data_IF_715088059985
#
_entry.id   IF_715088059985
#
_cell.length_a   1.000
_cell.length_b   1.000
_cell.length_c   1.000
_cell.angle_alpha   90.00
_cell.angle_beta   90.00
_cell.angle_gamma   90.00
#
_symmetry.space_group_name_H-M   'P 1'
#
loop_
_entity.id
_entity.type
_entity.pdbx_description
1 polymer ?
#
# COMPACT_ATOMS: atom_id res chain seq x y z
N UNK A 1 -8.12 22.35 13.53
CA UNK A 1 -8.10 21.19 13.20
C UNK A 1 -8.23 20.78 12.17
N UNK A 2 -7.53 19.46 11.28
CA UNK A 2 -8.04 18.69 9.88
C UNK A 2 -8.49 17.28 10.48
N UNK A 3 -9.32 17.25 9.10
CA UNK A 3 -10.11 15.91 8.97
C UNK A 3 -9.70 15.36 7.76
N UNK A 4 -9.74 14.08 7.32
CA UNK A 4 -9.77 13.00 6.30
C UNK A 4 -11.22 13.63 5.75
N UNK A 5 -11.06 13.85 4.57
CA UNK A 5 -12.61 13.90 3.75
C UNK A 5 -13.19 12.61 3.28
N UNK A 6 -14.43 12.77 3.25
CA UNK A 6 -15.27 11.69 2.77
C UNK A 6 -15.30 11.30 1.17
N UNK A 7 -14.45 10.80 0.22
CA UNK A 7 -14.12 10.66 -0.76
C UNK A 7 -14.57 8.72 -1.39
N UNK A 8 -15.24 8.70 -1.83
CA UNK A 8 -15.83 7.31 -2.57
C UNK A 8 -14.73 6.91 -3.69
N UNK A 9 -14.64 7.94 -4.45
CA UNK A 9 -13.58 7.78 -5.38
C UNK A 9 -12.01 6.87 -4.88
N UNK A 10 -11.88 7.67 -3.44
CA UNK A 10 -11.09 7.17 -2.61
C UNK A 10 -10.96 6.12 -1.85
N UNK A 11 -11.83 5.75 -1.70
CA UNK A 11 -12.80 4.35 -1.13
C UNK A 11 -12.85 3.00 -1.37
N UNK A 12 -13.24 3.56 -3.37
CA UNK A 12 -13.40 2.57 -4.48
C UNK A 12 -11.40 2.21 -4.61
N UNK A 13 -10.41 3.46 -5.12
CA UNK A 13 -8.86 2.87 -4.84
C UNK A 13 -8.24 2.32 -4.06
N UNK A 14 -9.02 2.85 -2.82
CA UNK A 14 -8.17 1.98 -1.90
C UNK A 14 -8.54 0.54 -1.31
N UNK A 15 -10.32 -0.03 -2.27
CA UNK A 15 -10.62 -1.51 -1.49
C UNK A 15 -9.45 -2.11 -2.99
N UNK A 16 -9.22 -1.86 -3.82
CA UNK A 16 -8.18 -2.64 -4.98
C UNK A 16 -6.93 -3.37 -4.37
N UNK A 17 -5.79 -2.99 -3.68
CA UNK A 17 -5.40 -3.86 -2.49
C UNK A 17 -5.55 -5.04 -1.88
N UNK A 18 -6.98 -5.22 -1.08
CA UNK A 18 -8.08 -6.14 -0.62
C UNK A 18 -8.56 -7.07 -1.73
N UNK A 19 -9.17 -6.05 -2.63
CA UNK A 19 -9.81 -6.75 -3.71
C UNK A 19 -8.73 -7.91 -4.85
N UNK A 20 -7.66 -7.27 -4.84
CA UNK A 20 -6.85 -8.34 -5.06
C UNK A 20 -6.56 -9.60 -4.44
N UNK A 21 -6.15 -9.02 -3.05
CA UNK A 21 -5.22 -10.76 -2.47
C UNK A 21 -6.81 -11.36 -2.04
N UNK A 22 -7.95 -10.99 -1.89
CA UNK A 22 -9.37 -11.66 -1.48
C UNK A 22 -9.02 -12.57 -2.96
N UNK A 23 -9.04 -12.19 -3.93
CA UNK A 23 -9.19 -12.83 -4.97
C UNK A 23 -8.21 -14.07 -5.47
N UNK A 24 -6.99 -13.33 -4.88
CA UNK A 24 -5.60 -14.51 -5.05
C UNK A 24 -6.21 -15.51 -3.96
N UNK A 25 -6.16 -15.64 -3.13
CA UNK A 25 -6.48 -16.65 -1.47
C UNK A 25 -8.03 -17.12 -2.35
N UNK A 26 -8.97 -16.55 -2.85
CA UNK A 26 -10.03 -17.18 -3.46
C UNK A 26 -9.84 -18.08 -4.54
N UNK A 27 -8.94 -17.86 -5.51
CA UNK A 27 -8.56 -18.79 -6.73
C UNK A 27 -7.51 -20.12 -6.19
N UNK A 28 -6.55 -19.94 -5.07
CA UNK A 28 -5.21 -20.56 -4.47
C UNK A 28 -6.80 -21.74 -3.61
N UNK A 29 -7.85 -21.09 -3.10
CA UNK A 29 -8.67 -21.95 -2.35
C UNK A 29 -9.83 -22.45 -3.57
N UNK A 30 -10.10 -22.16 -4.46
CA UNK A 30 -10.80 -22.77 -5.43
C UNK A 30 -9.84 -24.50 -5.94
N UNK A 31 -8.66 -23.71 -6.21
CA UNK A 31 -7.49 -24.44 -6.83
C UNK A 31 -7.13 -25.99 -6.49
N UNK A 32 -6.76 -25.58 -4.96
CA UNK A 32 -6.62 -26.70 -4.17
C UNK A 32 -8.17 -27.15 -3.84
N UNK A 33 -9.34 -27.24 -3.78
CA UNK A 33 -10.40 -27.52 -3.30
C UNK A 33 -10.58 -28.33 -4.93
N UNK A 34 -10.12 -28.32 -5.79
CA UNK A 34 -10.48 -28.89 -7.85
C UNK A 34 -9.22 -30.06 -7.11
N UNK A 35 -8.07 -30.18 -6.66
CA UNK A 35 -7.13 -30.91 -6.55
C UNK A 35 -7.80 -31.84 -5.82
N UNK A 36 -8.27 -31.51 -4.27
CA UNK A 36 -8.66 -32.10 -2.67
C UNK A 36 -9.51 -32.74 -3.05
N UNK A 37 -10.80 -31.83 -3.08
CA UNK A 37 -12.19 -32.64 -2.82
C UNK A 37 -13.18 -31.63 -4.14
N UNK A 38 -13.00 -32.26 -5.55
CA UNK A 38 -13.54 -31.56 -6.76
C UNK A 38 -14.80 -31.43 -6.54
N UNK A 39 -15.66 -32.60 -5.59
CA UNK A 39 -17.08 -32.62 -5.66
C UNK A 39 -17.41 -31.64 -4.59
N UNK A 40 -16.88 -31.25 -3.73
CA UNK A 40 -16.66 -30.39 -2.85
C UNK A 40 -16.34 -28.49 -3.21
N UNK A 41 -16.25 -28.20 -4.14
CA UNK A 41 -15.98 -27.13 -4.77
C UNK A 41 -17.16 -26.22 -5.09
N UNK A 42 -17.56 -24.91 -4.94
CA UNK A 42 -18.23 -24.47 -5.43
C UNK A 42 -18.85 -24.34 -6.38
N UNK A 43 -19.80 -23.71 -7.31
CA UNK A 43 -20.40 -23.36 -8.00
C UNK A 43 -19.92 -22.10 -8.63
N UNK A 44 -19.42 -21.40 -9.74
CA UNK A 44 -18.98 -20.40 -9.70
C UNK A 44 -20.06 -19.25 -9.85
N UNK A 45 -21.01 -19.19 -9.63
CA UNK A 45 -21.75 -18.22 -9.10
C UNK A 45 -21.73 -18.22 -7.33
N UNK A 46 -21.51 -19.10 -6.86
CA UNK A 46 -21.01 -18.99 -5.14
C UNK A 46 -20.18 -18.57 -5.06
N UNK A 47 -18.88 -18.74 -5.81
CA UNK A 47 -17.67 -18.33 -5.45
C UNK A 47 -17.88 -16.55 -5.63
N UNK A 48 -18.49 -15.97 -6.71
CA UNK A 48 -18.96 -14.63 -6.75
C UNK A 48 -19.86 -13.91 -5.90
N UNK A 49 -20.39 -14.55 -5.19
CA UNK A 49 -21.03 -14.02 -3.58
C UNK A 49 -20.07 -14.29 -2.85
N UNK A 50 -19.61 -15.26 -2.81
CA UNK A 50 -18.22 -15.37 -1.27
C UNK A 50 -17.02 -14.25 -1.57
N UNK A 51 -17.09 -14.00 -2.58
CA UNK A 51 -16.30 -12.50 -3.17
C UNK A 51 -16.75 -11.20 -2.79
N UNK A 52 -18.00 -11.57 -3.45
CA UNK A 52 -18.79 -9.91 -3.14
C UNK A 52 -19.37 -9.82 -1.74
N UNK A 53 -19.37 -10.77 -1.05
CA UNK A 53 -19.46 -10.79 0.31
C UNK A 53 -18.64 -10.36 0.93
N UNK A 54 -16.85 -10.66 0.70
CA UNK A 54 -16.05 -10.32 1.24
C UNK A 54 -15.62 -8.76 1.03
N UNK A 55 -16.08 -8.46 -0.03
CA UNK A 55 -15.62 -6.96 -0.51
C UNK A 55 -16.76 -5.73 -0.07
N UNK A 56 -18.20 -6.56 0.19
CA UNK A 56 -18.93 -5.68 1.39
C UNK A 56 -18.64 -5.48 2.56
N UNK A 57 -18.16 -6.33 3.45
CA UNK A 57 -17.65 -6.71 4.41
C UNK A 57 -16.30 -5.84 5.00
N UNK A 58 -15.05 -5.33 3.71
CA UNK A 58 -13.81 -4.95 3.74
C UNK A 58 -14.49 -3.37 3.52
N UNK A 59 -15.14 -2.79 2.87
CA UNK A 59 -15.72 -2.00 2.59
C UNK A 59 -16.31 -0.99 3.76
N UNK A 60 -17.50 -1.67 3.72
CA UNK A 60 -18.12 -1.58 5.55
C UNK A 60 -17.45 -1.42 6.67
N UNK A 61 -16.62 -2.10 7.08
CA UNK A 61 -15.45 -1.87 8.12
C UNK A 61 -14.48 -1.17 7.62
N UNK A 62 -13.76 -0.37 6.48
CA UNK A 62 -12.94 0.04 6.10
C UNK A 62 -13.99 2.35 6.26
N UNK A 63 -15.13 1.91 5.98
CA UNK A 63 -16.09 3.18 6.52
C UNK A 63 -15.83 3.33 7.75
N UNK A 64 -16.66 2.57 8.24
CA UNK A 64 -16.58 2.63 9.68
C UNK A 64 -15.27 3.32 10.45
N UNK A 65 -14.29 2.20 10.59
CA UNK A 65 -12.61 2.91 10.83
C UNK A 65 -12.55 4.31 10.03
N UNK A 66 -12.89 4.51 9.32
CA UNK A 66 -12.76 6.19 8.61
C UNK A 66 -13.56 6.62 9.61
N UNK A 67 -14.76 6.87 9.79
CA UNK A 67 -15.90 7.24 10.67
C UNK A 67 -14.96 7.70 12.03
N UNK A 68 -14.70 6.47 12.71
CA UNK A 68 -14.27 6.60 14.38
C UNK A 68 -12.71 7.30 14.07
N UNK A 69 -11.93 6.98 12.85
CA UNK A 69 -10.99 8.54 13.22
C UNK A 69 -10.99 9.55 12.64
N UNK A 70 -11.91 9.77 12.03
CA UNK A 70 -12.59 11.23 12.23
C UNK A 70 -12.92 11.65 13.48
N UNK A 71 -13.75 11.08 13.91
CA UNK A 71 -14.67 11.76 15.34
C UNK A 71 -13.53 12.02 16.30
N UNK A 72 -12.47 11.27 16.18
CA UNK A 72 -11.23 11.57 17.34
C UNK A 72 -10.57 12.51 16.88
N UNK A 73 -10.34 12.90 15.21
CA UNK A 73 -9.92 14.14 14.29
C UNK A 73 -8.44 13.89 14.47
N UNK A 74 -8.36 11.88 13.78
CA UNK A 74 -6.91 12.00 13.76
C UNK A 74 -6.74 11.58 12.02
N UNK A 75 -5.96 12.26 11.29
CA UNK A 75 -5.93 12.90 10.40
C UNK A 75 -4.06 12.06 9.36
N UNK A 76 -3.51 11.20 10.81
CA UNK A 76 -1.82 10.74 9.86
C UNK A 76 -2.19 9.63 9.29
N UNK A 77 -1.55 9.39 8.26
CA UNK A 77 -1.71 8.79 7.17
C UNK A 77 -1.48 6.99 7.76
N UNK A 78 -0.55 6.94 8.46
CA UNK A 78 -0.06 5.86 9.74
C UNK A 78 -1.49 5.23 10.41
N UNK A 79 -1.95 6.01 10.91
CA UNK A 79 -3.01 5.45 11.43
C UNK A 79 -3.95 5.30 10.69
N UNK A 80 -4.32 5.73 9.63
CA UNK A 80 -5.41 5.15 8.39
C UNK A 80 -4.68 3.63 8.11
N UNK A 81 -3.44 3.81 7.95
CA UNK A 81 -3.35 2.32 7.42
C UNK A 81 -3.51 1.37 8.77
N UNK A 82 -2.68 1.86 9.87
CA UNK A 82 -3.15 0.59 11.16
C UNK A 82 -4.37 -0.01 11.45
N UNK A 83 -5.32 1.45 11.12
CA UNK A 83 -7.04 1.56 10.81
C UNK A 83 -7.50 0.34 9.96
N UNK A 84 -6.59 0.63 9.06
CA UNK A 84 -7.37 -0.82 7.62
C UNK A 84 -6.40 -1.97 8.05
N UNK A 85 -5.47 -1.88 8.16
CA UNK A 85 -5.17 -3.37 8.96
C UNK A 85 -5.90 -4.19 9.64
N UNK A 86 -6.20 -3.42 11.19
CA UNK A 86 -7.03 -3.89 12.22
C UNK A 86 -8.67 -4.15 11.41
N UNK A 87 -9.24 -3.45 10.44
CA UNK A 87 -10.13 -4.06 10.07
C UNK A 87 -10.12 -4.97 9.04
N UNK A 88 -9.30 -4.95 8.74
CA UNK A 88 -9.64 -6.55 7.62
C UNK A 88 -9.06 -7.69 8.51
N UNK A 89 -8.14 -7.27 9.44
CA UNK A 89 -8.14 -8.52 10.96
C UNK A 89 -9.46 -9.14 11.31
N UNK A 90 -10.37 -8.16 11.51
CA UNK A 90 -11.49 -7.88 12.10
C UNK A 90 -12.67 -8.76 10.76
N UNK A 91 -12.52 -8.74 9.43
CA UNK A 91 -12.69 -8.86 8.31
C UNK A 91 -12.53 -9.95 8.45
N UNK A 92 -11.51 -10.45 7.93
CA UNK A 92 -10.60 -11.94 8.26
C UNK A 92 -11.61 -12.99 9.44
N UNK A 93 -11.68 -12.38 10.37
CA UNK A 93 -12.60 -13.21 11.04
C UNK A 93 -13.66 -13.42 11.51
N UNK A 94 -14.90 -12.10 10.86
CA UNK A 94 -16.09 -12.55 10.62
C UNK A 94 -16.13 -13.36 9.34
N UNK A 95 -15.73 -13.59 8.25
CA UNK A 95 -15.56 -14.57 7.46
C UNK A 95 -15.21 -15.51 7.61
N UNK A 96 -14.26 -15.93 8.47
CA UNK A 96 -13.88 -17.49 9.08
C UNK A 96 -15.07 -17.99 9.62
N UNK A 97 -15.85 -16.70 10.78
CA UNK A 97 -17.25 -17.13 11.58
C UNK A 97 -18.06 -17.27 11.10
N UNK A 98 -18.59 -16.78 10.02
CA UNK A 98 -19.47 -16.90 8.87
C UNK A 98 -19.59 -17.92 8.07
N UNK A 99 -18.35 -18.65 7.88
CA UNK A 99 -18.42 -19.25 6.84
C UNK A 99 -18.60 -18.46 5.40
N UNK A 100 -17.85 -17.16 4.93
CA UNK A 100 -18.04 -16.52 4.22
C UNK A 100 -16.20 -16.86 2.98
N UNK A 101 -15.54 -17.85 3.58
CA UNK A 101 -14.38 -18.18 2.38
C UNK A 101 -14.91 -19.83 2.48
N UNK A 102 -13.91 -19.80 1.15
CA UNK A 102 -14.29 -20.89 0.34
C UNK A 102 -13.61 -22.29 1.21
N UNK A 103 -12.96 -21.51 1.86
CA UNK A 103 -11.83 -22.67 2.44
C UNK A 103 -11.49 -22.71 3.91
N UNK A 104 -12.22 -22.85 5.07
CA UNK A 104 -11.47 -23.39 6.36
C UNK A 104 -10.12 -23.26 6.38
N UNK A 105 -9.22 -22.37 7.37
CA UNK A 105 -8.30 -22.44 7.49
C UNK A 105 -7.69 -23.35 8.19
N UNK A 106 -6.91 -24.40 7.73
CA UNK A 106 -6.33 -25.59 8.40
C UNK A 106 -6.01 -24.72 9.89
N UNK A 107 -5.85 -25.77 10.73
CA UNK A 107 -5.11 -26.18 12.02
C UNK A 107 -4.10 -25.49 12.55
N UNK A 108 -3.91 -24.33 13.20
CA UNK A 108 -2.27 -23.83 12.87
C UNK A 108 -2.57 -22.62 12.06
N UNK A 109 -3.26 -22.86 11.41
CA UNK A 109 -2.68 -21.60 10.11
C UNK A 109 -3.63 -20.16 9.67
N UNK A 110 -4.99 -19.80 10.91
CA UNK A 110 -5.47 -19.10 10.90
C UNK A 110 -4.98 -17.63 11.11
N UNK A 111 -3.78 -17.57 11.99
CA UNK A 111 -2.95 -16.33 11.74
C UNK A 111 -1.97 -16.14 10.72
N UNK A 112 -1.73 -17.01 10.37
CA UNK A 112 -0.85 -16.99 9.04
C UNK A 112 -1.26 -16.86 7.58
N UNK A 113 -2.65 -17.46 7.55
CA UNK A 113 -3.54 -16.56 6.41
C UNK A 113 -4.28 -15.44 6.14
N UNK A 114 -4.52 -14.59 8.02
CA UNK A 114 -5.32 -13.57 8.30
C UNK A 114 -4.29 -13.06 7.62
N UNK A 115 -2.79 -12.69 7.63
CA UNK A 115 -1.38 -12.05 7.58
C UNK A 115 -1.83 -11.36 6.28
N UNK A 116 -2.22 -11.39 4.81
CA UNK A 116 -1.87 -11.07 3.65
C UNK A 116 -3.21 -10.31 3.59
N UNK A 117 -4.30 -10.38 4.20
CA UNK A 117 -5.89 -9.43 4.12
C UNK A 117 -5.07 -8.60 5.12
N UNK A 118 -4.57 -8.71 5.99
CA UNK A 118 -4.10 -7.41 7.14
C UNK A 118 -3.34 -6.86 6.72
N UNK A 119 -2.50 -6.86 6.04
CA UNK A 119 -1.28 -5.95 5.31
C UNK A 119 -2.41 -5.69 4.15
N UNK A 120 -2.74 -6.24 3.58
CA UNK A 120 -3.73 -5.63 1.89
C UNK A 120 -4.58 -4.39 3.16
N UNK A 121 -5.10 -4.62 3.84
CA UNK A 121 -6.33 -3.68 4.72
C UNK A 121 -5.20 -2.34 5.16
N UNK A 122 -4.08 -2.81 5.64
CA UNK A 122 -2.76 -2.05 5.82
C UNK A 122 -2.79 -0.75 4.19
N UNK A 123 -2.07 -1.41 3.38
CA UNK A 123 -1.87 -0.55 2.26
C UNK A 123 -3.29 0.07 2.02
N UNK A 124 -4.31 -0.43 2.11
CA UNK A 124 -5.80 0.06 1.79
C UNK A 124 -5.91 1.23 2.68
N UNK A 125 -6.47 0.84 3.92
CA UNK A 125 -6.31 2.35 4.43
C UNK A 125 -5.45 3.10 4.30
N UNK A 126 -4.19 2.86 4.49
CA UNK A 126 -2.74 4.59 3.83
C UNK A 126 -3.35 5.13 2.73
N UNK A 127 -3.61 4.61 1.67
CA UNK A 127 -4.18 4.72 0.47
C UNK A 127 -5.49 5.45 0.76
N UNK A 128 -6.15 4.97 1.70
CA UNK A 128 -7.38 6.32 1.24
C UNK A 128 -6.94 7.52 2.45
N UNK A 129 -6.11 7.42 3.24
CA UNK A 129 -5.70 8.50 3.34
C UNK A 129 -5.16 9.52 2.58
N UNK A 130 -4.41 8.96 1.72
CA UNK A 130 -3.40 9.57 1.05
C UNK A 130 -4.29 10.27 -0.17
N UNK A 131 -5.56 9.60 -0.94
CA UNK A 131 -6.05 9.75 -1.83
C UNK A 131 -7.53 10.83 -1.40
N UNK A 132 -8.14 10.72 -0.36
CA UNK A 132 -9.55 11.24 0.63
C UNK A 132 -9.11 13.13 0.28
N UNK A 133 -7.69 12.82 0.74
CA UNK A 133 -7.07 14.90 0.83
C UNK A 133 -8.07 15.05 2.14
N UNK A 134 -7.15 16.36 3.24
CA UNK A 134 -7.96 16.74 4.21
C UNK A 134 -8.45 18.06 3.88
N UNK A 135 -9.54 18.25 5.00
CA UNK A 135 -10.79 19.00 5.02
C UNK A 135 -10.55 20.04 6.25
N UNK A 136 -10.33 21.04 6.65
CA UNK A 136 -10.59 21.58 7.69
C UNK A 136 -11.95 21.58 8.87
N UNK A 137 -11.31 20.71 9.74
CA UNK A 137 -12.60 20.85 11.02
C UNK A 137 -13.44 22.10 11.18
N UNK A 138 -14.44 22.60 10.56
CA UNK A 138 -14.90 23.90 11.21
C UNK A 138 -14.95 23.51 12.74
N UNK A 139 -14.22 24.72 13.04
CA UNK A 139 -14.46 25.21 14.61
C UNK A 139 -15.74 25.09 15.47
N UNK A 140 -16.49 24.49 16.18
CA UNK A 140 -17.45 24.24 16.67
C UNK A 140 -17.59 25.73 17.38
N UNK A 141 -17.64 26.83 16.99
CA UNK A 141 -17.90 27.91 17.92
C UNK A 141 -18.81 28.97 16.39
N UNK A 142 -20.07 28.77 17.11
CA UNK A 142 -21.32 29.83 16.26
C UNK A 142 -20.76 31.31 15.76
N UNK A 143 -19.49 30.92 14.59
CA UNK A 143 -19.29 32.64 13.71
C UNK A 143 -20.66 32.38 13.13
N UNK A 144 -21.53 32.94 12.99
CA UNK A 144 -22.70 33.62 11.88
C UNK A 144 -21.66 34.17 10.63
N UNK A 145 -21.83 33.42 9.72
CA UNK A 145 -20.98 33.91 8.12
C UNK A 145 -21.72 35.65 8.52
N UNK A 146 -20.76 36.20 8.07
CA UNK A 146 -21.44 38.54 8.09
C UNK A 146 -21.53 37.64 6.90
N UNK A 147 -23.11 38.79 6.14
CA UNK A 147 -23.95 37.95 5.53
C UNK A 147 -23.48 38.90 4.36
N UNK A 148 -22.36 39.46 3.92
CA UNK A 148 -21.11 39.94 2.72
C UNK A 148 -20.22 39.50 2.33
N UNK A 149 -19.74 38.17 2.19
CA UNK A 149 -18.79 37.60 1.82
C UNK A 149 -19.01 36.51 0.49
N UNK A 150 -19.58 37.67 -0.69
CA UNK A 150 -20.00 36.64 -1.56
C UNK A 150 -18.51 36.45 -2.75
N UNK A 151 -16.96 35.96 -2.27
CA UNK A 151 -16.07 35.47 -2.03
C UNK A 151 -16.31 33.96 -2.46
N UNK A 152 -16.38 33.98 -3.74
CA UNK A 152 -15.96 32.02 -4.18
C UNK A 152 -14.47 31.88 -3.54
N UNK A 153 -14.42 30.27 -2.73
CA UNK A 153 -13.35 30.26 -2.31
C UNK A 153 -12.22 30.20 -2.86
N UNK A 154 -10.88 30.91 -3.04
CA UNK A 154 -9.96 31.22 -3.62
C UNK A 154 -9.37 30.18 -4.13
N UNK A 155 -9.47 29.72 -5.37
CA UNK A 155 -8.28 28.04 -5.56
C UNK A 155 -6.65 28.23 -4.85
N UNK A 156 -6.51 27.21 -3.78
CA UNK A 156 -5.22 27.54 -3.01
C UNK A 156 -4.48 27.53 -3.94
N UNK A 157 -3.63 29.25 -3.57
CA UNK A 157 -2.14 29.17 -4.56
C UNK A 157 -1.22 27.97 -4.22
N UNK A 158 -0.88 27.62 -5.55
CA UNK A 158 0.29 26.68 -5.65
C UNK A 158 1.14 27.01 -5.61
N UNK A 159 2.17 26.21 -4.46
CA UNK A 159 3.79 26.68 -4.56
C UNK A 159 4.28 26.33 -5.57
N UNK A 160 5.42 26.97 -6.42
CA UNK A 160 6.13 26.79 -7.90
C UNK A 160 7.32 26.73 -7.39
N UNK A 161 7.33 26.52 -6.42
CA UNK A 161 9.16 25.98 -6.13
C UNK A 161 10.14 24.69 -6.25
N UNK A 162 11.50 24.79 -5.96
CA UNK A 162 11.54 23.29 -6.12
C UNK A 162 11.23 22.41 -5.51
N UNK A 163 10.83 21.22 -6.00
CA UNK A 163 10.43 19.76 -5.00
C UNK A 163 11.23 18.91 -4.57
N UNK A 164 11.40 17.69 -4.01
CA UNK A 164 12.09 17.10 -3.79
C UNK A 164 11.16 15.71 -2.86
N UNK A 165 11.20 14.58 -3.29
CA UNK A 165 10.35 13.23 -2.52
C UNK A 165 10.84 13.38 -1.34
N UNK A 166 9.04 13.09 -0.32
CA UNK A 166 9.61 13.42 1.06
C UNK A 166 10.27 11.79 1.47
N UNK A 167 10.76 11.77 2.80
CA UNK A 167 10.68 10.09 3.53
C UNK A 167 9.88 10.24 4.13
N UNK A 168 9.47 8.79 3.18
CA UNK A 168 8.11 7.87 3.80
C UNK A 168 8.30 6.70 4.26
N UNK A 169 7.82 6.59 5.80
CA UNK A 169 8.78 5.38 6.27
C UNK A 169 7.30 4.22 5.51
N UNK A 170 5.94 4.91 6.09
CA UNK A 170 4.70 4.24 5.12
C UNK A 170 5.13 3.62 3.42
N UNK A 171 5.69 4.45 2.79
CA UNK A 171 6.12 4.25 1.25
C UNK A 171 7.19 3.35 1.40
N UNK A 172 7.95 3.13 2.07
CA UNK A 172 9.14 2.20 1.84
C UNK A 172 8.49 0.96 2.43
N UNK A 173 8.00 0.13 3.37
CA UNK A 173 7.37 -0.35 4.08
C UNK A 173 6.49 -1.21 3.03
N UNK A 174 5.78 -0.42 2.46
CA UNK A 174 4.62 -0.53 1.22
C UNK A 174 5.53 -1.47 -0.11
N UNK A 175 6.37 -0.71 -0.31
CA UNK A 175 7.32 -0.60 -1.01
C UNK A 175 8.43 -2.26 -1.24
N UNK A 176 8.83 -2.02 0.49
CA UNK A 176 9.27 -3.48 0.35
C UNK A 176 9.04 -5.03 0.56
N UNK A 177 7.72 -5.15 0.44
CA UNK A 177 6.92 -6.21 0.53
C UNK A 177 6.58 -6.72 -0.88
N UNK A 178 6.80 -5.92 -1.90
CA UNK A 178 7.44 -6.37 -3.68
C UNK A 178 7.83 -6.99 -3.83
N UNK A 179 9.39 -7.54 -3.16
CA UNK A 179 9.68 -8.51 -3.80
C UNK A 179 9.22 -9.84 -2.72
N UNK A 180 8.44 -9.91 -1.90
CA UNK A 180 7.54 -10.99 -1.66
C UNK A 180 6.52 -11.44 -2.43
N UNK A 181 5.86 -10.49 -2.59
CA UNK A 181 5.00 -10.57 -3.76
C UNK A 181 5.79 -11.03 -5.17
N UNK A 182 6.32 -10.80 -5.61
CA UNK A 182 6.97 -10.52 -6.89
C UNK A 182 7.41 -12.39 -7.16
N UNK A 183 8.56 -12.58 -5.67
CA UNK A 183 8.86 -13.82 -5.71
C UNK A 183 8.12 -15.16 -5.32
N UNK A 184 6.86 -14.76 -4.67
CA UNK A 184 6.02 -16.02 -4.05
C UNK A 184 4.91 -16.22 -5.04
N UNK A 185 4.15 -15.21 -5.36
CA UNK A 185 2.81 -15.25 -5.99
C UNK A 185 2.87 -15.08 -7.56
N UNK A 186 3.63 -14.99 -7.74
CA UNK A 186 4.57 -14.87 -9.46
C UNK A 186 4.35 -16.44 -9.90
N UNK A 187 5.73 -16.84 -9.59
CA UNK A 187 6.25 -18.33 -9.43
C UNK A 187 4.91 -19.67 -9.07
N UNK A 188 4.06 -19.49 -8.35
CA UNK A 188 3.30 -19.86 -7.88
C UNK A 188 1.85 -19.67 -8.71
N UNK A 189 1.36 -19.07 -9.74
CA UNK A 189 0.29 -18.49 -10.05
C UNK A 189 1.12 -18.73 -11.56
N UNK A 190 1.79 -18.11 -11.75
CA UNK A 190 2.39 -18.42 -13.82
C UNK A 190 3.19 -20.17 -13.66
N UNK A 191 3.88 -21.05 -12.63
CA UNK A 191 4.22 -22.27 -12.55
C UNK A 191 3.25 -23.20 -13.18
N UNK A 192 1.96 -23.11 -12.39
CA UNK A 192 1.09 -24.45 -13.17
C UNK A 192 0.46 -23.73 -14.23
N UNK A 193 0.22 -22.61 -14.60
CA UNK A 193 -0.06 -22.41 -16.07
C UNK A 193 0.85 -22.54 -17.13
N UNK A 194 2.10 -22.47 -16.92
CA UNK A 194 3.41 -22.77 -17.76
C UNK A 194 3.82 -24.02 -17.85
N UNK A 195 3.69 -24.90 -16.22
CA UNK A 195 3.59 -26.60 -16.92
C UNK A 195 2.48 -27.25 -17.04
N UNK A 196 2.04 -27.42 -17.72
CA UNK A 196 1.10 -27.93 -18.18
C UNK A 196 0.93 -29.36 -18.30
N UNK A 197 1.54 -30.26 -16.90
CA UNK A 197 2.42 -31.26 -16.95
C UNK A 197 2.85 -32.02 -16.00
N UNK A 198 2.74 -31.40 -14.48
CA UNK A 198 3.10 -32.13 -13.49
C UNK A 198 1.61 -32.28 -12.50
N UNK A 199 1.14 -33.35 -13.44
CA UNK A 199 -0.43 -33.39 -13.19
C UNK A 199 -0.32 -35.22 -12.22
N UNK A 200 0.67 -34.93 -11.66
CA UNK A 200 0.78 -36.48 -10.66
C UNK A 200 0.29 -35.75 -9.07
N UNK A 201 -1.43 -36.24 -8.92
CA UNK A 201 -2.05 -36.03 -8.49
C UNK A 201 -1.65 -35.88 -6.55
N UNK A 202 -0.61 -36.27 -6.53
CA UNK A 202 0.61 -36.56 -5.02
C UNK A 202 1.31 -35.21 -4.93
N UNK A 203 1.69 -34.84 -5.90
CA UNK A 203 2.44 -33.47 -5.38
C UNK A 203 1.43 -32.28 -5.58
N UNK A 204 0.22 -32.08 -6.34
CA UNK A 204 -0.79 -31.02 -6.38
C UNK A 204 -1.04 -30.55 -5.04
N UNK A 205 -1.40 -31.97 -3.96
CA UNK A 205 -1.61 -31.45 -2.28
C UNK A 205 -0.52 -31.13 -1.29
N UNK A 206 0.34 -31.12 -1.98
CA UNK A 206 1.91 -30.26 -0.60
C UNK A 206 1.74 -28.70 -1.38
N UNK A 207 1.44 -28.66 -2.65
CA UNK A 207 1.51 -27.48 -3.44
C UNK A 207 0.90 -26.50 -2.76
N UNK A 208 -1.11 -27.21 -2.47
CA UNK A 208 -2.10 -26.22 -3.35
C UNK A 208 -2.57 -25.41 -1.73
N UNK A 209 -2.11 -25.74 -0.40
CA UNK A 209 -2.79 -25.14 0.43
C UNK A 209 -2.04 -24.57 1.62
N UNK A 210 -0.72 -24.99 2.20
CA UNK A 210 -0.07 -24.66 3.47
C UNK A 210 1.39 -23.84 3.13
N UNK A 211 1.78 -24.35 1.77
CA UNK A 211 3.28 -23.67 1.46
C UNK A 211 3.12 -22.26 1.03
N UNK A 212 2.17 -21.44 -0.12
CA UNK A 212 2.47 -20.53 -0.34
C UNK A 212 1.86 -19.51 0.95
N UNK A 213 1.24 -19.75 1.87
CA UNK A 213 1.01 -19.00 3.04
C UNK A 213 2.58 -19.22 3.68
N UNK A 214 3.26 -20.11 3.92
CA UNK A 214 4.26 -20.10 4.95
C UNK A 214 5.47 -19.94 4.42
N UNK A 215 5.36 -19.73 3.07
CA UNK A 215 6.44 -19.32 2.24
C UNK A 215 6.44 -17.93 2.15
N UNK A 216 5.56 -17.42 1.25
CA UNK A 216 5.25 -15.96 1.51
C UNK A 216 5.74 -15.22 2.77
N UNK A 217 4.96 -15.78 3.88
CA UNK A 217 5.39 -15.07 5.30
C UNK A 217 7.48 -15.38 5.34
N UNK A 218 7.88 -16.68 4.94
CA UNK A 218 8.95 -16.88 5.51
C UNK A 218 10.32 -15.90 4.51
N UNK A 219 9.22 -15.48 3.45
CA UNK A 219 9.73 -14.89 2.36
C UNK A 219 9.79 -13.03 2.86
N UNK A 220 8.38 -13.10 3.68
CA UNK A 220 8.53 -11.81 3.84
C UNK A 220 9.25 -10.94 5.04
N UNK A 221 9.24 -12.10 6.08
CA UNK A 221 10.26 -11.34 7.08
C UNK A 221 11.72 -11.48 6.62
N UNK A 222 11.80 -12.63 5.71
CA UNK A 222 13.50 -12.54 4.99
C UNK A 222 13.91 -11.19 4.17
N UNK A 223 12.75 -10.99 3.41
CA UNK A 223 13.27 -9.96 2.57
C UNK A 223 12.72 -8.42 2.77
N UNK A 224 11.73 -8.29 3.69
CA UNK A 224 11.36 -7.11 4.20
C UNK A 224 12.62 -6.24 4.69
N UNK A 225 13.05 -6.21 6.01
CA UNK A 225 13.91 -5.73 6.64
C UNK A 225 15.51 -5.68 5.34
N UNK A 226 15.53 -5.90 4.74
CA UNK A 226 17.18 -6.08 3.49
C UNK A 226 16.20 -4.81 2.15
N UNK A 227 14.91 -5.19 1.81
CA UNK A 227 14.17 -4.35 1.17
C UNK A 227 14.02 -2.89 1.48
N UNK A 228 13.85 -2.95 2.98
CA UNK A 228 13.84 -1.29 3.49
C UNK A 228 15.17 -0.67 3.67
N UNK A 229 16.11 -1.22 3.83
CA UNK A 229 17.77 -1.37 3.48
C UNK A 229 17.55 -0.11 2.22
N UNK A 230 17.49 -1.41 1.31
CA UNK A 230 17.68 -1.22 -0.18
C UNK A 230 16.89 0.24 -0.21
N UNK A 231 15.89 0.19 0.10
CA UNK A 231 15.06 1.18 -0.50
C UNK A 231 15.41 2.63 0.07
N UNK A 232 16.24 2.62 1.57
CA UNK A 232 16.38 4.08 2.11
C UNK A 232 17.61 4.53 0.97
N UNK A 233 18.83 3.50 0.42
CA UNK A 233 20.06 3.27 -0.12
C UNK A 233 19.46 4.96 -1.56
N UNK A 234 18.41 4.06 -2.26
CA UNK A 234 17.36 4.29 -3.50
C UNK A 234 17.47 5.37 -3.10
N UNK A 235 16.30 5.90 -2.38
CA UNK A 235 16.10 7.01 -1.81
C UNK A 235 16.89 8.11 -2.12
N UNK A 236 18.03 8.16 -1.18
CA UNK A 236 18.96 8.68 -0.69
C UNK A 236 19.85 9.00 -2.29
N UNK A 237 20.21 8.14 -2.69
CA UNK A 237 20.71 7.93 -4.19
C UNK A 237 20.00 9.03 -5.19
N UNK A 238 19.12 8.84 -5.59
CA UNK A 238 17.72 9.35 -6.16
C UNK A 238 18.04 11.08 -5.54
N UNK A 239 17.64 10.94 -4.32
CA UNK A 239 17.45 12.06 -3.71
C UNK A 239 19.11 13.26 -4.17
N UNK A 240 19.84 12.87 -4.05
CA UNK A 240 21.27 13.67 -4.06
C UNK A 240 21.42 13.55 -5.79
N UNK A 241 20.66 12.78 -6.55
CA UNK A 241 20.55 13.02 -8.11
C UNK A 241 19.63 13.98 -8.49
N UNK A 242 19.06 14.53 -7.22
CA UNK A 242 17.93 15.54 -7.72
C UNK A 242 16.24 14.95 -8.88
N UNK A 243 16.29 13.89 -8.49
CA UNK A 243 15.54 13.25 -9.61
C UNK A 243 14.60 12.89 -8.49
N UNK A 244 13.04 13.20 -8.99
CA UNK A 244 11.36 13.62 -9.05
C UNK A 244 10.67 12.67 -9.37
N UNK A 245 10.71 11.78 -10.55
CA UNK A 245 9.94 11.10 -11.92
C UNK A 245 10.01 9.98 -11.16
N UNK A 246 8.86 9.22 -11.25
CA UNK A 246 8.43 7.88 -11.29
C UNK A 246 9.62 6.81 -12.03
N UNK A 247 9.73 7.02 -13.22
CA UNK A 247 10.41 6.46 -14.15
C UNK A 247 12.03 6.40 -13.37
N UNK A 248 12.41 7.97 -12.89
CA UNK A 248 14.15 7.86 -12.71
C UNK A 248 13.83 7.05 -11.64
N UNK A 249 12.95 7.10 -10.51
CA UNK A 249 12.68 5.66 -9.23
C UNK A 249 13.38 4.59 -9.61
N UNK A 250 12.87 4.42 -10.63
CA UNK A 250 12.28 2.94 -11.30
C UNK A 250 13.83 2.48 -11.88
N UNK A 251 14.50 3.43 -13.04
CA UNK A 251 15.72 3.05 -13.40
C UNK A 251 16.96 2.62 -12.18
N UNK A 252 16.80 4.19 -11.36
CA UNK A 252 17.78 3.74 -10.30
C UNK A 252 17.56 2.68 -9.39
N UNK A 253 16.36 2.34 -8.81
CA UNK A 253 16.02 1.17 -7.93
C UNK A 253 16.43 -0.11 -9.05
N UNK A 254 16.22 -0.53 -10.24
CA UNK A 254 16.71 -1.59 -10.91
C UNK A 254 17.83 -1.20 -11.65
N UNK A 255 18.60 -0.68 -11.89
CA UNK A 255 20.40 -0.37 -11.99
C UNK A 255 20.84 -1.23 -10.44
N UNK A 256 20.10 -0.40 -9.52
CA UNK A 256 21.22 -0.52 -8.33
C UNK A 256 20.48 -2.23 -7.59
N UNK A 257 19.55 -2.83 -8.16
CA UNK A 257 19.32 -3.86 -7.80
C UNK A 257 19.57 -4.90 -8.53
N UNK A 258 19.82 -4.31 -10.00
CA UNK A 258 20.76 -5.07 -10.90
C UNK A 258 22.51 -5.17 -10.52
N UNK A 259 22.60 -4.51 -9.75
CA UNK A 259 24.04 -4.28 -9.64
C UNK A 259 24.37 -5.17 -8.02
N UNK A 260 23.53 -5.06 -6.95
CA UNK A 260 23.35 -6.11 -6.18
C UNK A 260 23.59 -7.60 -6.56
N UNK A 261 22.54 -7.50 -7.61
CA UNK A 261 22.41 -9.53 -7.82
C UNK A 261 24.04 -9.68 -8.47
N UNK A 262 24.64 -8.64 -9.70
CA UNK A 262 25.28 -9.39 -10.02
C UNK A 262 26.74 -9.54 -9.13
N UNK A 263 26.98 -8.35 -8.15
CA UNK A 263 27.87 -8.49 -6.95
C UNK A 263 27.76 -9.87 -6.23
N UNK A 264 26.45 -9.97 -6.24
CA UNK A 264 26.02 -11.45 -5.60
C UNK A 264 26.60 -12.56 -6.75
N UNK A 265 26.41 -12.65 -7.84
CA UNK A 265 26.08 -13.73 -8.95
C UNK A 265 27.94 -14.21 -8.40
N UNK A 266 28.94 -13.21 -8.93
CA UNK A 266 30.30 -13.03 -8.69
C UNK A 266 30.54 -14.45 -7.43
N UNK A 267 30.25 -14.07 -6.38
CA UNK A 267 30.09 -15.20 -5.26
C UNK A 267 29.64 -16.47 -5.23
N UNK A 268 28.20 -16.12 -5.74
CA UNK A 268 27.52 -17.76 -6.16
C UNK A 268 26.80 -17.45 -7.62
N UNK A 269 27.79 -18.48 -8.68
CA UNK A 269 27.24 -18.18 -9.76
C UNK A 269 25.52 -18.74 -10.33
N UNK A 270 25.43 -19.31 -9.93
CA UNK A 270 24.07 -19.82 -9.94
C UNK A 270 22.80 -18.52 -9.48
N UNK A 271 23.02 -17.34 -9.08
CA UNK A 271 22.54 -16.42 -8.79
C UNK A 271 22.36 -15.58 -10.30
N UNK A 272 23.12 -15.81 -10.65
CA UNK A 272 23.21 -14.92 -12.52
C UNK A 272 21.80 -14.99 -13.19
N UNK A 273 21.06 -16.28 -13.16
CA UNK A 273 19.82 -16.21 -13.43
C UNK A 273 18.43 -15.10 -12.69
N UNK A 274 18.89 -14.45 -11.50
CA UNK A 274 18.23 -14.03 -11.29
C UNK A 274 17.86 -12.49 -10.99
N UNK A 275 19.56 -12.21 -11.88
CA UNK A 275 19.72 -10.87 -12.55
C UNK A 275 18.39 -9.87 -13.12
N UNK A 276 17.95 -10.39 -13.90
CA UNK A 276 16.66 -9.71 -14.80
C UNK A 276 15.68 -9.44 -13.82
N UNK A 277 15.37 -10.63 -12.80
CA UNK A 277 14.07 -10.68 -11.72
C UNK A 277 14.43 -9.48 -10.81
N UNK A 278 15.32 -9.66 -10.43
CA UNK A 278 16.59 -8.82 -9.51
C UNK A 278 15.83 -7.31 -9.91
N UNK A 279 16.63 -6.70 -11.31
CA UNK A 279 16.23 -5.58 -12.07
C UNK A 279 14.55 -5.22 -11.90
N UNK A 280 14.08 -6.08 -12.33
CA UNK A 280 12.44 -5.79 -12.27
C UNK A 280 11.98 -5.47 -10.62
N UNK A 281 12.37 -6.40 -9.92
CA UNK A 281 12.07 -6.02 -8.38
C UNK A 281 12.26 -4.59 -7.98
N UNK A 282 13.65 -4.14 -8.24
CA UNK A 282 14.21 -2.99 -7.65
C UNK A 282 13.45 -1.65 -8.47
N UNK A 283 13.31 -1.54 -9.95
CA UNK A 283 12.74 -1.16 -10.42
C UNK A 283 11.07 -0.88 -10.19
N UNK A 284 9.95 -1.96 -9.89
CA UNK A 284 8.97 -1.96 -9.73
C UNK A 284 8.83 -1.34 -7.94
N UNK A 285 10.09 -1.80 -6.75
CA UNK A 285 10.11 -1.33 -5.50
C UNK A 285 10.16 0.17 -5.38
N UNK A 286 10.84 0.64 -6.55
CA UNK A 286 11.38 2.24 -6.45
C UNK A 286 10.09 3.05 -6.88
N UNK A 287 9.74 2.66 -8.17
CA UNK A 287 8.64 3.47 -8.51
C UNK A 287 7.39 3.66 -7.65
N UNK A 288 7.26 2.34 -7.09
CA UNK A 288 5.94 1.99 -5.98
C UNK A 288 6.36 2.98 -4.95
N UNK A 289 7.63 2.96 -3.78
CA UNK A 289 8.25 4.39 -2.99
C UNK A 289 7.99 5.27 -3.56
N UNK A 290 8.17 5.61 -4.84
CA UNK A 290 8.07 7.14 -5.14
C UNK A 290 6.54 7.86 -5.42
N UNK A 291 5.92 6.72 -5.95
CA UNK A 291 4.74 7.14 -5.52
C UNK A 291 3.72 7.44 -4.36
N UNK A 292 4.14 6.36 -3.74
CA UNK A 292 3.80 6.27 -1.63
C UNK A 292 4.15 7.37 -1.18
N UNK A 293 5.51 7.67 -1.00
CA UNK A 293 5.93 8.97 -0.59
C UNK A 293 5.59 9.93 -0.95
N UNK A 294 5.13 10.65 -2.09
CA UNK A 294 5.07 11.98 -2.46
C UNK A 294 6.04 12.85 -2.33
N UNK A 295 5.68 14.25 -2.71
CA UNK A 295 6.54 14.69 -3.03
C UNK A 295 6.18 16.27 -1.88
N UNK A 296 7.64 16.94 -1.60
CA UNK A 296 7.85 18.59 -0.10
C UNK A 296 8.40 19.06 -0.43
N UNK A 297 8.22 20.44 -0.47
CA UNK A 297 9.00 21.66 -1.25
C UNK A 297 10.86 21.26 -0.72
N UNK A 298 11.53 21.87 -0.90
CA UNK A 298 12.97 21.72 -0.42
C UNK A 298 13.15 22.79 0.00
N UNK A 299 13.61 22.61 1.64
CA UNK A 299 13.76 23.22 2.93
C UNK A 299 14.74 24.33 2.57
N UNK A 300 14.32 25.96 2.52
CA UNK A 300 14.92 26.91 2.22
C UNK A 300 16.52 27.32 2.84
N UNK A 301 17.55 27.06 2.25
CA UNK A 301 18.97 26.90 2.80
C UNK A 301 19.32 28.34 3.18
N UNK A 302 18.57 29.34 3.13
CA UNK A 302 19.34 30.67 4.51
C UNK A 302 17.51 31.15 4.97
N UNK A 303 18.10 31.85 6.06
CA UNK A 303 17.16 33.00 6.47
C UNK A 303 16.49 33.99 5.59
N UNK A 304 14.81 34.16 5.23
CA UNK A 304 14.64 34.17 4.44
C UNK A 304 13.41 35.74 5.09
N UNK A 305 15.03 37.30 4.86
CA UNK A 305 14.32 37.91 4.98
C UNK A 305 13.06 38.33 4.66
N UNK A 306 11.95 38.27 5.13
CA UNK A 306 10.60 38.87 4.87
C UNK A 306 10.30 40.40 4.85
N UNK A 307 10.22 41.03 4.15
CA UNK A 307 9.84 42.38 3.95
C UNK A 307 8.34 42.80 4.89
N UNK A 308 7.35 42.07 4.80
CA UNK A 308 6.45 41.99 5.82
C UNK A 308 6.38 40.63 7.09
N UNK A 309 6.30 40.58 8.03
CA UNK A 309 6.37 39.86 9.01
C UNK A 309 5.00 39.39 9.19
N UNK A 310 3.75 39.81 9.11
CA UNK A 310 2.50 38.94 8.61
C UNK A 310 2.56 38.10 7.41
N UNK A 311 3.22 37.84 6.93
CA UNK A 311 3.31 36.80 5.81
C UNK A 311 4.39 35.70 5.91
N UNK A 312 4.97 35.90 7.62
CA UNK A 312 5.37 34.78 7.93
C UNK A 312 4.89 33.54 8.48
N UNK A 313 4.56 32.70 7.90
CA UNK A 313 3.66 31.33 8.77
C UNK A 313 5.20 30.49 9.36
N UNK A 314 4.45 30.35 11.02
CA UNK A 314 5.59 29.71 11.44
C UNK A 314 5.55 27.95 11.25
N UNK A 315 6.80 27.47 11.47
CA UNK A 315 7.42 26.23 10.98
C UNK A 315 6.06 25.23 11.22
N UNK A 316 5.38 25.13 12.39
CA UNK A 316 4.03 24.16 12.63
C UNK A 316 2.83 24.89 11.30
N UNK A 317 2.64 25.91 10.86
CA UNK A 317 1.88 26.25 10.15
C UNK A 317 0.88 25.22 8.85
N UNK A 318 -0.13 24.63 8.63
CA UNK A 318 -0.54 23.84 7.74
C UNK A 318 -0.69 24.16 6.59
N UNK A 319 -0.40 25.47 5.90
CA UNK A 319 -0.23 25.80 4.72
C UNK A 319 1.15 25.71 4.75
N UNK A 320 2.38 25.47 5.33
CA UNK A 320 3.72 24.75 5.01
C UNK A 320 3.26 23.12 4.54
N UNK A 321 2.64 22.46 5.20
CA UNK A 321 1.84 21.72 4.84
C UNK A 321 1.17 20.84 3.63
N UNK A 322 0.55 22.10 3.19
CA UNK A 322 -0.72 22.08 2.13
C UNK A 322 0.13 22.88 0.98
N UNK A 323 0.79 22.96 0.69
CA UNK A 323 1.27 23.96 -0.57
C UNK A 323 0.69 25.44 -0.56
N UNK A 324 0.00 25.63 0.05
CA UNK A 324 -0.90 27.54 -0.24
C UNK A 324 0.24 28.39 0.45
N UNK A 325 0.63 28.84 -1.03
CA UNK A 325 1.30 30.07 -0.38
C UNK A 325 0.23 31.11 -0.39
N UNK A 326 0.44 32.21 1.07
CA UNK A 326 0.07 33.43 1.03
C UNK A 326 1.06 34.77 0.78
N UNK A 327 -0.30 35.23 -0.77
CA UNK A 327 0.76 36.19 -1.07
C UNK A 327 0.23 37.68 -0.21
N UNK A 328 1.11 38.76 0.19
CA UNK A 328 0.38 39.99 0.66
C UNK A 328 0.38 40.85 -1.06
N UNK A 329 -0.12 41.72 -1.06
CA UNK A 329 -0.28 42.52 -1.77
C UNK A 329 -0.44 44.09 -0.94
#
# INVERSE_FOLDING_TARGET
>A
MYLVKNSPRALFAALIPLAIVDAVLMAFAVAGGQVADPAGVPAPDQILVFYAGRMVINAALLFAGHFMLRQWAISSRLAYGLMGGVMAAVSYGIAIRNHIQLSAPGDGTVVTIGLLPTIAGMISGFLYGQFAGLSQAAGATGATPPADASEAPAAPLVFDGPVRVRTSVAGMAIAAIMPTVLATLLPYTLLPLLMHGFADKSTAHIFAAVIPAQTFMAMLVISVIPSIIFMLCVHHVARAMSRNRAWEYAAIGGIAAFACGLILALVVPLLAVLLVPAAFCGSVMAALYRRFAGIEPVPLPEIVIATDPNALVGADHPSRRQHGVILSN
#
